data_IF_081472584577
#
_entry.id   IF_081472584577
#
_cell.length_a   1.000
_cell.length_b   1.000
_cell.length_c   1.000
_cell.angle_alpha   90.00
_cell.angle_beta   90.00
_cell.angle_gamma   90.00
#
_symmetry.space_group_name_H-M   'P 1'
#
loop_
_entity.id
_entity.type
_entity.pdbx_description
1 polymer ?
#
# COMPACT_ATOMS: atom_id res chain seq x y z
N UNK A 1 27.83 20.03 -15.90
CA UNK A 1 25.98 20.66 -15.88
C UNK A 1 25.99 21.79 -16.42
N UNK A 2 25.53 21.91 -17.81
CA UNK A 2 25.24 23.16 -18.63
C UNK A 2 24.33 24.09 -17.37
N UNK A 3 24.38 25.29 -18.34
CA UNK A 3 24.23 26.36 -17.64
C UNK A 3 22.37 26.56 -17.53
N UNK A 4 21.99 25.89 -18.73
CA UNK A 4 20.62 25.60 -19.09
C UNK A 4 19.82 25.02 -17.82
N UNK A 5 20.44 23.99 -17.50
CA UNK A 5 19.96 22.94 -16.51
C UNK A 5 20.54 23.87 -15.15
N UNK A 6 21.09 24.51 -14.83
CA UNK A 6 21.05 24.81 -13.37
C UNK A 6 20.07 26.20 -13.54
N UNK A 7 19.89 27.04 -14.61
CA UNK A 7 18.46 28.05 -14.25
C UNK A 7 17.16 27.40 -14.35
N UNK A 8 17.00 25.84 -15.54
CA UNK A 8 15.54 25.37 -15.20
C UNK A 8 15.66 24.43 -13.34
N UNK A 9 16.38 24.45 -12.99
CA UNK A 9 16.61 23.96 -11.59
C UNK A 9 15.80 25.13 -10.67
N UNK A 10 16.71 26.13 -10.46
CA UNK A 10 16.43 27.12 -10.06
C UNK A 10 15.06 27.72 -10.33
N UNK A 11 14.52 27.78 -11.27
CA UNK A 11 12.95 28.42 -11.75
C UNK A 11 12.00 27.58 -11.10
N UNK A 12 12.66 26.05 -10.79
CA UNK A 12 11.52 24.89 -10.49
C UNK A 12 11.77 25.21 -8.85
N UNK A 13 12.55 25.24 -8.55
CA UNK A 13 12.77 25.63 -6.96
C UNK A 13 12.35 26.70 -6.51
N UNK A 14 12.15 27.75 -7.09
CA UNK A 14 11.39 29.13 -6.84
C UNK A 14 10.34 29.04 -7.03
N UNK A 15 9.63 27.95 -8.27
CA UNK A 15 8.14 27.69 -8.38
C UNK A 15 7.25 26.77 -6.92
N UNK A 16 8.47 25.85 -6.69
CA UNK A 16 8.06 24.77 -5.53
C UNK A 16 7.93 25.64 -4.24
N UNK A 17 8.64 26.74 -3.59
CA UNK A 17 8.48 27.75 -2.60
C UNK A 17 6.75 28.40 -2.74
N UNK A 18 6.40 28.28 -3.89
CA UNK A 18 5.01 28.95 -4.21
C UNK A 18 3.76 28.32 -4.38
N UNK A 19 4.41 26.89 -3.87
CA UNK A 19 3.53 25.76 -4.54
C UNK A 19 3.31 25.41 -5.44
N UNK A 20 3.71 25.93 -6.40
CA UNK A 20 3.88 25.70 -8.10
C UNK A 20 4.35 24.05 -8.30
N UNK A 21 3.78 23.23 -8.51
CA UNK A 21 4.14 22.08 -9.32
C UNK A 21 5.03 21.92 -9.96
N UNK A 22 6.20 21.94 -10.63
CA UNK A 22 6.57 21.72 -11.99
C UNK A 22 6.81 20.74 -12.35
N UNK A 23 6.97 19.68 -13.95
CA UNK A 23 6.79 18.30 -13.75
C UNK A 23 7.09 18.25 -15.51
N UNK A 24 7.62 17.36 -16.15
CA UNK A 24 7.92 17.16 -17.41
C UNK A 24 6.42 16.51 -18.09
N UNK A 25 5.75 17.52 -18.79
CA UNK A 25 4.46 16.60 -19.38
C UNK A 25 4.84 14.69 -20.22
N UNK A 26 4.28 14.32 -19.71
CA UNK A 26 4.46 13.11 -20.03
C UNK A 26 3.13 13.24 -21.65
N UNK A 27 3.22 12.42 -22.50
CA UNK A 27 3.26 12.34 -23.67
C UNK A 27 1.74 11.05 -23.35
N UNK A 28 0.32 11.85 -24.20
CA UNK A 28 -0.86 11.43 -24.34
C UNK A 28 -0.69 10.00 -24.54
N UNK A 29 0.52 9.11 -25.40
CA UNK A 29 0.35 7.92 -25.50
C UNK A 29 0.69 6.96 -24.24
N UNK A 30 1.88 7.71 -23.67
CA UNK A 30 2.22 6.64 -22.26
C UNK A 30 1.65 7.06 -21.38
N UNK A 31 0.14 8.22 -21.13
CA UNK A 31 -0.67 7.83 -20.00
C UNK A 31 -1.84 7.06 -21.08
N UNK A 32 -2.22 6.44 -21.88
CA UNK A 32 -2.89 6.03 -22.27
C UNK A 32 -2.60 4.26 -21.96
N UNK A 33 -1.37 4.45 -22.41
CA UNK A 33 -0.52 2.88 -22.10
C UNK A 33 -1.26 2.23 -20.66
N UNK A 34 -0.81 3.21 -19.82
CA UNK A 34 -0.88 3.35 -18.57
C UNK A 34 -2.53 2.47 -18.14
N UNK A 35 -3.61 3.77 -18.24
CA UNK A 35 -4.81 3.49 -18.40
C UNK A 35 -5.06 1.97 -18.98
N UNK A 36 -4.65 1.54 -20.07
CA UNK A 36 -4.87 1.04 -20.84
C UNK A 36 -4.36 -0.88 -19.87
N UNK A 37 -3.25 -0.64 -19.41
CA UNK A 37 -2.72 -1.82 -18.37
C UNK A 37 -3.82 -1.99 -17.07
N UNK A 38 -4.10 -0.58 -16.72
CA UNK A 38 -4.97 -0.61 -15.22
C UNK A 38 -6.07 -0.98 -16.17
N UNK A 39 -6.70 -1.04 -16.80
CA UNK A 39 -8.41 -1.18 -16.87
C UNK A 39 -9.16 -2.41 -16.15
N UNK A 40 -10.25 -2.39 -15.84
CA UNK A 40 -10.40 -3.50 -15.18
C UNK A 40 -10.70 -4.65 -16.06
N UNK A 41 -10.49 -6.01 -15.81
CA UNK A 41 -10.86 -7.25 -16.82
C UNK A 41 -11.90 -7.85 -15.80
N UNK A 42 -13.00 -8.29 -16.89
CA UNK A 42 -13.74 -9.72 -16.82
C UNK A 42 -13.40 -10.73 -15.82
N UNK A 43 -13.65 -10.95 -14.90
CA UNK A 43 -13.09 -12.20 -13.73
C UNK A 43 -14.40 -13.09 -13.68
N UNK A 44 -13.57 -14.47 -14.17
CA UNK A 44 -14.36 -15.96 -14.31
C UNK A 44 -14.95 -16.37 -13.10
N UNK A 45 -14.65 -16.15 -11.76
CA UNK A 45 -14.74 -16.15 -10.48
C UNK A 45 -15.37 -14.79 -9.90
N UNK A 46 -16.60 -15.58 -9.05
CA UNK A 46 -17.51 -14.31 -8.28
C UNK A 46 -16.05 -13.29 -7.59
N UNK A 47 -17.08 -11.93 -7.13
CA UNK A 47 -16.59 -11.06 -6.53
C UNK A 47 -16.80 -11.11 -5.05
N UNK A 48 -16.38 -11.32 -4.13
CA UNK A 48 -17.07 -11.20 -2.59
C UNK A 48 -16.74 -9.85 -1.72
N UNK A 49 -16.77 -8.99 -0.81
CA UNK A 49 -16.31 -7.98 -0.37
C UNK A 49 -16.03 -8.51 0.76
N UNK A 50 -14.96 -8.33 1.37
CA UNK A 50 -14.36 -8.39 2.97
C UNK A 50 -14.12 -6.78 3.72
N UNK A 51 -14.57 -6.83 4.98
CA UNK A 51 -14.56 -5.66 5.66
C UNK A 51 -15.38 -4.97 5.82
N UNK A 52 -16.67 -5.00 5.33
CA UNK A 52 -17.60 -4.63 5.59
C UNK A 52 -17.72 -3.63 4.47
N UNK A 53 -19.02 -2.82 4.81
CA UNK A 53 -19.72 -1.90 3.69
C UNK A 53 -19.08 -0.47 3.30
N UNK A 54 -18.38 -0.05 4.47
CA UNK A 54 -17.80 1.14 4.38
C UNK A 54 -16.05 1.46 3.96
N UNK A 55 -15.47 2.37 4.81
CA UNK A 55 -14.20 2.13 3.77
C UNK A 55 -13.08 1.02 5.37
N UNK A 56 -12.42 0.73 4.65
CA UNK A 56 -12.03 -0.67 4.62
C UNK A 56 -12.63 -1.98 4.58
N UNK A 57 -13.13 -1.63 3.44
CA UNK A 57 -13.79 -2.84 2.76
C UNK A 57 -13.53 -3.07 1.51
N UNK A 58 -12.81 -3.79 1.55
CA UNK A 58 -12.41 -4.40 -0.22
C UNK A 58 -13.64 -5.40 -1.27
N UNK A 59 -13.27 -5.35 -2.35
CA UNK A 59 -14.03 -5.85 -3.46
C UNK A 59 -13.03 -7.16 -3.70
N UNK A 60 -12.93 -8.41 -3.47
CA UNK A 60 -12.01 -9.41 -4.21
C UNK A 60 -12.57 -10.42 -5.06
N UNK A 61 -11.57 -11.10 -5.87
CA UNK A 61 -12.36 -12.32 -6.34
C UNK A 61 -12.37 -13.43 -5.19
N UNK A 62 -13.37 -14.32 -5.44
CA UNK A 62 -13.73 -15.35 -4.69
C UNK A 62 -12.42 -16.60 -4.51
N UNK A 63 -10.55 -16.47 -4.33
CA UNK A 63 -10.15 -17.22 -4.55
C UNK A 63 -9.24 -17.01 -3.11
N UNK A 64 -9.60 -16.72 -2.45
CA UNK A 64 -8.72 -17.06 -1.25
C UNK A 64 -8.16 -18.83 -0.56
N UNK A 65 -8.66 -19.19 -1.62
CA UNK A 65 -7.90 -21.02 -0.98
C UNK A 65 -6.32 -20.91 -1.01
N UNK A 66 -5.93 -21.59 -0.21
CA UNK A 66 -4.10 -21.69 -0.20
C UNK A 66 -3.74 -20.19 0.45
N UNK A 67 -4.50 -18.84 0.33
CA UNK A 67 -3.37 -17.80 1.16
C UNK A 67 -3.36 -18.27 2.58
N UNK A 68 -2.37 -18.01 2.40
CA UNK A 68 -1.69 -18.17 4.59
C UNK A 68 -1.59 -16.91 4.87
N UNK A 69 -1.17 -15.77 3.84
CA UNK A 69 -0.97 -14.26 4.47
C UNK A 69 -1.27 -13.14 4.00
N UNK A 70 -1.34 -12.52 4.65
CA UNK A 70 -1.60 -10.69 4.21
C UNK A 70 -0.91 -9.61 4.80
N UNK A 71 -0.11 -8.78 3.98
CA UNK A 71 0.21 -7.86 4.95
C UNK A 71 -0.79 -6.79 4.00
N UNK A 72 -1.44 -5.71 5.49
CA UNK A 72 -1.87 -4.89 5.31
C UNK A 72 -1.36 -3.36 5.75
N UNK A 73 -0.73 -2.66 5.12
CA UNK A 73 0.04 -1.13 5.42
C UNK A 73 -0.72 0.13 5.72
N UNK A 74 -0.84 0.78 6.95
CA UNK A 74 -1.32 1.88 6.67
C UNK A 74 -3.31 1.45 7.67
N UNK A 75 -3.38 0.45 8.21
CA UNK A 75 -4.28 0.32 8.47
C UNK A 75 -5.34 1.33 9.60
N UNK A 76 -4.95 2.14 10.25
CA UNK A 76 -6.04 3.53 10.71
C UNK A 76 -6.22 2.47 11.67
N UNK A 77 -7.78 3.21 12.00
CA UNK A 77 -8.54 2.91 13.28
C UNK A 77 -9.88 1.60 12.80
N UNK A 78 -10.17 1.45 11.56
CA UNK A 78 -10.63 0.35 11.01
C UNK A 78 -9.93 -1.29 10.93
N UNK A 79 -10.40 -2.00 11.09
CA UNK A 79 -9.46 -3.28 10.79
C UNK A 79 -10.81 -4.55 10.63
N UNK A 80 -12.11 -4.25 9.92
CA UNK A 80 -12.98 -5.29 10.03
C UNK A 80 -12.41 -5.93 8.89
N UNK A 81 -11.56 -5.63 7.73
CA UNK A 81 -10.63 -6.25 6.80
C UNK A 81 -9.74 -7.94 7.22
N UNK A 82 -9.30 -7.20 8.41
CA UNK A 82 -8.53 -8.09 8.88
C UNK A 82 -8.77 -9.00 9.80
N UNK A 83 -10.06 -8.69 10.57
CA UNK A 83 -10.74 -9.68 11.48
C UNK A 83 -11.40 -10.65 10.52
N UNK A 84 -11.67 -10.76 9.48
CA UNK A 84 -12.31 -11.54 8.56
C UNK A 84 -11.74 -12.08 7.83
N UNK A 85 -11.08 -11.86 7.39
CA UNK A 85 -9.17 -12.58 6.89
C UNK A 85 -8.66 -13.50 7.74
N UNK A 86 -8.64 -12.98 9.52
CA UNK A 86 -8.51 -14.32 10.55
C UNK A 86 -9.66 -15.11 10.69
N UNK A 87 -10.89 -14.72 10.78
CA UNK A 87 -11.94 -15.70 10.45
C UNK A 87 -11.81 -16.81 9.32
N UNK A 88 -11.32 -16.12 8.37
CA UNK A 88 -11.09 -17.05 7.27
C UNK A 88 -9.42 -18.19 7.46
N UNK A 89 -8.83 -18.03 8.61
CA UNK A 89 -7.52 -17.99 8.73
C UNK A 89 -6.36 -17.92 8.17
N UNK A 90 -6.43 -16.53 7.78
CA UNK A 90 -5.78 -16.07 6.57
C UNK A 90 -4.76 -14.60 7.91
N UNK A 91 -3.40 -15.31 8.52
CA UNK A 91 -2.90 -14.65 9.14
C UNK A 91 -2.27 -13.50 8.42
N UNK A 92 -2.55 -12.05 9.20
CA UNK A 92 -2.28 -10.77 8.75
C UNK A 92 -1.56 -9.80 9.62
N UNK A 93 -0.19 -9.72 8.99
CA UNK A 93 0.88 -8.57 9.19
C UNK A 93 0.11 -6.72 9.31
N UNK A 94 0.16 -6.52 10.22
CA UNK A 94 0.03 -4.98 9.95
C UNK A 94 0.86 -3.99 10.48
N UNK A 95 1.22 -3.13 9.81
CA UNK A 95 2.01 -1.77 9.99
C UNK A 95 1.49 -0.55 9.74
N UNK A 96 1.23 0.31 11.02
CA UNK A 96 0.80 1.69 10.84
C UNK A 96 1.82 2.33 12.25
N UNK A 97 2.18 3.35 12.00
CA UNK A 97 3.11 3.83 13.38
C UNK A 97 1.58 5.15 14.02
N UNK A 98 0.86 5.24 13.01
CA UNK A 98 -0.57 6.38 13.20
C UNK A 98 -0.82 5.94 15.10
N UNK A 99 -1.59 4.69 14.75
CA UNK A 99 -2.24 4.25 15.77
C UNK A 99 -1.51 3.13 16.29
N UNK A 100 -2.67 3.09 17.49
CA UNK A 100 -1.84 1.96 18.71
C UNK A 100 -2.48 1.00 18.44
N UNK A 101 -1.43 -0.41 18.99
CA UNK A 101 -2.21 -1.98 18.70
C UNK A 101 -3.07 -2.23 19.59
N UNK A 102 -4.38 -2.68 18.59
CA UNK A 102 -5.59 -2.72 19.50
C UNK A 102 -5.78 -4.35 18.93
N UNK A 103 -4.94 -5.09 18.75
CA UNK A 103 -5.35 -6.46 17.93
C UNK A 103 -4.75 -7.34 18.83
N UNK A 104 -4.42 -7.24 20.23
CA UNK A 104 -3.36 -8.13 21.04
C UNK A 104 -4.47 -9.26 21.22
N UNK A 105 -4.68 -9.29 21.19
CA UNK A 105 -6.79 -10.87 21.72
C UNK A 105 -6.50 -11.55 20.18
N UNK A 106 -6.26 -11.56 18.64
CA UNK A 106 -6.17 -12.21 17.96
C UNK A 106 -4.68 -13.03 17.85
N UNK A 107 -4.37 -14.18 17.74
CA UNK A 107 -3.24 -15.10 17.22
C UNK A 107 -3.20 -14.93 15.66
N UNK A 108 -3.70 -14.33 15.07
CA UNK A 108 -3.59 -14.46 13.79
C UNK A 108 -3.50 -12.89 13.20
N UNK A 109 -3.37 -12.02 14.29
CA UNK A 109 -2.69 -10.46 13.96
C UNK A 109 -1.66 -10.15 14.15
N UNK A 110 -0.87 -9.59 13.84
CA UNK A 110 0.50 -9.22 14.02
C UNK A 110 1.07 -7.63 13.69
N UNK A 111 0.96 -6.77 14.73
CA UNK A 111 0.82 -5.40 14.55
C UNK A 111 2.33 -4.93 14.69
N UNK A 112 2.75 -4.27 13.76
CA UNK A 112 4.03 -3.29 14.00
C UNK A 112 4.24 -1.89 13.94
N UNK A 113 4.20 -1.29 14.72
CA UNK A 113 3.93 0.28 15.28
C UNK A 113 5.09 1.26 13.97
N UNK A 114 5.13 0.57 12.83
CA UNK A 114 5.67 1.17 11.77
C UNK A 114 5.23 1.87 10.10
N UNK A 115 5.42 3.12 9.77
CA UNK A 115 5.23 2.93 8.26
C UNK A 115 5.86 2.48 7.37
N UNK A 116 5.36 2.13 6.49
CA UNK A 116 5.83 1.62 5.20
C UNK A 116 6.50 2.59 4.55
N UNK A 117 7.77 2.31 4.20
CA UNK A 117 8.89 3.33 3.45
C UNK A 117 9.42 2.73 2.28
N UNK A 118 10.64 3.31 1.77
CA UNK A 118 10.92 2.94 0.56
C UNK A 118 12.53 2.57 1.33
N UNK A 119 12.52 2.65 2.42
CA UNK A 119 14.07 2.11 3.31
C UNK A 119 13.60 2.27 4.45
N UNK A 120 13.93 1.11 5.29
CA UNK A 120 14.23 0.95 7.02
C UNK A 120 14.65 1.62 7.43
N UNK A 121 14.33 2.91 7.97
CA UNK A 121 14.83 3.95 9.13
C UNK A 121 13.55 4.80 10.14
N UNK A 122 14.35 4.26 11.70
CA UNK A 122 13.31 4.85 12.48
C UNK A 122 11.83 4.34 12.66
N UNK A 123 10.67 5.02 12.58
CA UNK A 123 9.79 4.53 12.65
C UNK A 123 9.19 3.86 10.81
N UNK A 124 9.55 4.06 9.97
CA UNK A 124 9.55 3.65 8.93
C UNK A 124 10.78 2.19 8.87
N UNK A 125 9.36 0.83 7.70
CA UNK A 125 10.00 -0.53 7.51
C UNK A 125 9.99 -0.25 5.96
N UNK A 126 10.85 -1.00 4.92
CA UNK A 126 10.65 -0.91 3.60
C UNK A 126 10.19 -2.25 3.46
N UNK A 127 8.81 -2.36 2.51
CA UNK A 127 8.38 -3.61 2.15
C UNK A 127 9.29 -4.71 2.39
N UNK A 128 10.22 -4.86 1.52
CA UNK A 128 10.84 -5.93 1.63
C UNK A 128 11.57 -6.69 3.38
N UNK A 129 12.21 -5.61 4.13
CA UNK A 129 12.32 -5.89 5.08
C UNK A 129 11.57 -6.73 5.93
N UNK A 130 10.29 -5.59 5.79
CA UNK A 130 8.75 -5.99 6.39
C UNK A 130 8.44 -7.53 6.46
N UNK A 131 8.02 -7.87 4.98
CA UNK A 131 8.40 -9.21 4.59
C UNK A 131 8.78 -10.16 5.14
N UNK A 132 10.19 -10.32 4.80
CA UNK A 132 11.83 -11.01 5.27
C UNK A 132 11.28 -11.15 6.72
N UNK A 133 11.09 -10.52 7.40
CA UNK A 133 10.76 -10.17 8.80
C UNK A 133 9.96 -10.75 9.32
N UNK A 134 9.14 -11.45 8.99
CA UNK A 134 7.24 -12.09 8.97
C UNK A 134 7.31 -13.48 8.47
N UNK A 135 8.51 -13.50 7.38
CA UNK A 135 8.01 -15.21 6.42
C UNK A 135 9.18 -15.46 6.43
N UNK A 136 9.60 -16.67 5.72
CA UNK A 136 11.08 -17.29 5.22
C UNK A 136 10.13 -17.34 3.83
N UNK A 137 11.15 -17.00 3.12
CA UNK A 137 10.71 -17.71 1.41
C UNK A 137 11.64 -18.24 1.19
N UNK A 138 11.66 -19.61 1.27
CA UNK A 138 12.00 -20.81 1.04
C UNK A 138 11.76 -20.91 -0.81
#
# INVERSE_FOLDING_TARGET
>A
MGLRKKIKKRVCDYLLTKGVFTSKKISDSKVNNIIKLVQPKELTIKNIRIGGNNDGGYVVPDDLDGIKYCFSPGVGNVSKFEKELSERKIKSFLADFSVDNKFDNDPLIDFEKKFLGSITHKNYISLKDWMSSKINFD
#
